data_IF_863653176236
#
_entry.id   IF_863653176236
#
_cell.length_a   1.000
_cell.length_b   1.000
_cell.length_c   1.000
_cell.angle_alpha   90.00
_cell.angle_beta   90.00
_cell.angle_gamma   90.00
#
_symmetry.space_group_name_H-M   'P 1'
#
loop_
_entity.id
_entity.type
_entity.pdbx_description
1 polymer ?
#
# COMPACT_ATOMS: atom_id res chain seq x y z
N UNK A 1 46.72 45.49 -3.38
CA UNK A 1 46.85 44.00 -3.24
C UNK A 1 45.67 43.76 -2.31
N UNK A 2 44.56 43.95 -2.56
CA UNK A 2 42.92 43.37 -1.86
C UNK A 2 42.48 42.24 -2.47
N UNK A 3 43.10 40.99 -2.29
CA UNK A 3 42.22 39.64 -2.86
C UNK A 3 40.55 39.46 -2.37
N UNK A 4 39.48 39.73 -3.02
CA UNK A 4 38.82 39.36 -2.89
C UNK A 4 38.39 37.83 -3.43
N UNK A 5 38.31 36.85 -2.38
CA UNK A 5 38.09 35.42 -2.92
C UNK A 5 36.32 35.58 -2.65
N UNK A 6 36.19 34.80 -3.95
CA UNK A 6 34.53 34.18 -3.85
C UNK A 6 34.26 32.90 -3.57
N UNK A 7 33.42 33.25 -2.51
CA UNK A 7 32.77 31.61 -1.68
C UNK A 7 31.91 30.71 -2.84
N UNK A 8 32.43 30.04 -3.36
CA UNK A 8 31.02 29.01 -4.18
C UNK A 8 30.15 28.07 -2.79
N UNK A 9 29.15 28.18 -2.61
CA UNK A 9 28.75 27.18 -1.68
C UNK A 9 28.06 25.73 -2.75
N UNK A 10 28.72 24.94 -3.14
CA UNK A 10 27.88 23.70 -3.24
C UNK A 10 27.30 23.14 -2.74
N UNK A 11 25.68 22.83 -2.78
CA UNK A 11 24.87 21.77 -2.10
C UNK A 11 25.33 20.46 -2.73
N UNK A 12 25.61 20.15 -2.00
CA UNK A 12 25.92 18.32 -1.80
C UNK A 12 24.10 17.86 -1.59
N UNK A 13 23.83 17.17 -2.69
CA UNK A 13 22.14 17.10 -2.88
C UNK A 13 22.45 15.16 -2.16
N UNK A 14 22.21 14.92 -1.45
CA UNK A 14 22.30 13.84 -0.68
C UNK A 14 21.30 12.56 -1.49
N UNK A 15 21.83 11.98 -2.91
CA UNK A 15 20.97 10.67 -3.17
C UNK A 15 20.82 9.97 -2.27
N UNK A 16 19.65 9.76 -1.72
CA UNK A 16 18.69 8.38 -0.84
C UNK A 16 19.03 7.29 -2.48
N UNK A 17 20.38 6.62 -1.63
CA UNK A 17 19.52 5.47 -2.51
C UNK A 17 18.61 4.50 -1.35
N UNK A 18 17.90 3.91 -2.32
CA UNK A 18 16.87 2.81 -1.76
C UNK A 18 17.80 1.81 -2.00
N UNK A 19 17.94 0.75 -0.96
CA UNK A 19 18.33 -0.19 -1.31
C UNK A 19 17.07 -1.14 -1.04
N UNK A 20 16.84 -1.81 -2.41
CA UNK A 20 16.08 -2.70 -2.71
C UNK A 20 16.37 -3.52 -2.15
N UNK A 21 15.74 -4.07 -1.07
CA UNK A 21 16.00 -5.44 -0.32
C UNK A 21 15.58 -6.16 -1.21
N UNK A 22 16.73 -7.02 -1.84
CA UNK A 22 15.64 -8.74 -2.41
C UNK A 22 14.79 -9.72 -2.01
N UNK A 23 13.40 -9.01 -2.29
CA UNK A 23 12.26 -9.99 -1.61
C UNK A 23 12.49 -11.02 -2.29
N UNK A 24 12.58 -12.87 -1.51
CA UNK A 24 12.69 -13.90 -2.07
C UNK A 24 10.98 -13.76 -3.10
N UNK A 25 11.06 -14.38 -4.36
CA UNK A 25 9.80 -14.42 -5.20
C UNK A 25 8.82 -14.92 -4.52
N UNK A 26 7.85 -13.85 -4.82
CA UNK A 26 6.55 -13.81 -4.00
C UNK A 26 5.53 -15.11 -4.72
N UNK A 27 4.52 -15.25 -4.06
CA UNK A 27 3.37 -15.81 -4.65
C UNK A 27 2.53 -14.73 -5.40
N UNK A 28 2.54 -15.14 -6.81
CA UNK A 28 1.52 -14.11 -7.63
C UNK A 28 0.39 -14.56 -7.91
N UNK A 29 -1.09 -14.00 -7.66
CA UNK A 29 -2.09 -13.86 -7.92
C UNK A 29 -2.02 -13.03 -9.19
N UNK A 30 -3.03 -13.56 -10.18
CA UNK A 30 -3.05 -13.22 -10.90
C UNK A 30 -4.56 -12.94 -11.27
N UNK A 31 -5.18 -11.82 -11.86
CA UNK A 31 -6.36 -11.74 -12.26
C UNK A 31 -6.44 -10.88 -13.88
N UNK A 32 -8.29 -11.40 -14.36
CA UNK A 32 -8.16 -11.17 -15.48
C UNK A 32 -7.98 -10.06 -15.73
N UNK A 33 -8.00 -8.87 -16.91
CA UNK A 33 -8.32 -7.72 -17.29
C UNK A 33 -10.06 -7.58 -17.48
N UNK A 34 -10.34 -6.77 -16.26
CA UNK A 34 -11.92 -6.25 -16.86
C UNK A 34 -12.74 -7.69 -16.34
N UNK A 35 -11.75 -8.33 -15.58
CA UNK A 35 -13.14 -9.23 -14.07
C UNK A 35 -13.55 -8.31 -13.24
N UNK A 36 -14.73 -7.72 -13.71
CA UNK A 36 -15.44 -6.84 -12.73
C UNK A 36 -16.46 -6.65 -12.94
N UNK A 37 -17.48 -6.97 -12.09
CA UNK A 37 -18.96 -6.55 -12.25
C UNK A 37 -19.63 -5.75 -13.37
N UNK A 38 -19.97 -5.88 -14.36
CA UNK A 38 -20.11 -4.94 -15.71
C UNK A 38 -21.12 -4.28 -15.38
N UNK A 39 -21.79 -4.07 -14.01
CA UNK A 39 -22.60 -2.79 -13.77
C UNK A 39 -21.79 -1.88 -12.74
N UNK A 40 -20.49 -1.72 -12.76
CA UNK A 40 -19.61 -0.88 -11.84
C UNK A 40 -18.79 -0.63 -12.97
N UNK A 41 -18.43 1.05 -12.63
CA UNK A 41 -17.49 1.72 -13.56
C UNK A 41 -16.11 1.80 -12.95
N UNK A 42 -15.24 1.24 -13.95
CA UNK A 42 -13.57 0.85 -13.51
C UNK A 42 -12.95 1.79 -13.16
N UNK A 43 -13.35 2.83 -13.11
CA UNK A 43 -12.90 4.05 -12.49
C UNK A 43 -11.80 4.40 -13.18
N UNK A 44 -11.51 3.95 -14.80
CA UNK A 44 -10.53 4.51 -15.86
C UNK A 44 -9.57 3.26 -15.15
N UNK A 45 -10.11 2.55 -15.28
CA UNK A 45 -8.95 0.71 -14.60
C UNK A 45 -8.48 1.14 -13.17
N UNK A 46 -8.85 1.71 -12.41
CA UNK A 46 -8.18 1.69 -10.80
C UNK A 46 -8.88 0.78 -9.98
N UNK A 47 -9.66 0.44 -10.60
CA UNK A 47 -11.10 -0.54 -9.82
C UNK A 47 -10.59 -2.10 -10.46
N UNK A 48 -9.98 -2.63 -10.96
CA UNK A 48 -10.02 -3.51 -11.94
C UNK A 48 -8.39 -3.81 -11.53
N UNK A 49 -8.36 -4.49 -10.62
CA UNK A 49 -7.16 -5.27 -9.67
C UNK A 49 -6.28 -6.77 -10.67
N UNK A 50 -5.70 -6.62 -11.23
CA UNK A 50 -5.13 -7.77 -12.31
C UNK A 50 -4.17 -8.52 -11.64
N UNK A 51 -3.25 -8.32 -10.78
CA UNK A 51 -2.03 -8.89 -10.16
C UNK A 51 -2.06 -8.19 -8.69
N UNK A 52 -1.41 -9.41 -7.66
CA UNK A 52 -0.89 -8.92 -6.34
C UNK A 52 0.01 -10.17 -6.55
N UNK A 53 0.75 -10.23 -6.08
CA UNK A 53 2.50 -10.31 -5.65
C UNK A 53 2.80 -9.80 -4.01
N UNK A 54 2.66 -11.20 -3.40
CA UNK A 54 3.02 -11.20 -1.86
C UNK A 54 4.36 -12.35 -1.73
N UNK A 55 5.45 -11.25 -1.52
CA UNK A 55 6.94 -11.71 -1.09
C UNK A 55 7.51 -11.12 0.15
N UNK A 56 8.69 -11.62 0.84
CA UNK A 56 9.19 -11.11 1.28
C UNK A 56 11.07 -10.94 1.86
N UNK A 57 10.81 -10.28 2.94
CA UNK A 57 12.33 -10.15 2.93
C UNK A 57 12.83 -11.04 4.28
N UNK A 58 13.99 -10.72 4.94
CA UNK A 58 14.27 -11.52 6.38
C UNK A 58 13.57 -10.81 7.47
N UNK A 59 12.95 -9.32 6.94
CA UNK A 59 11.95 -8.88 8.47
C UNK A 59 10.83 -7.87 7.73
N UNK A 60 10.54 -7.84 6.50
CA UNK A 60 9.36 -7.40 6.09
C UNK A 60 8.30 -8.35 5.15
N UNK A 61 7.22 -7.92 5.15
CA UNK A 61 6.18 -8.59 4.04
C UNK A 61 6.10 -7.62 3.00
N UNK A 62 6.14 -7.97 1.70
CA UNK A 62 5.55 -6.74 0.75
C UNK A 62 4.81 -7.14 -0.35
N UNK A 63 4.15 -6.30 -0.05
CA UNK A 63 2.24 -6.51 -0.84
C UNK A 63 2.52 -5.52 -2.02
N UNK A 64 2.67 -6.46 -3.63
CA UNK A 64 2.59 -5.55 -4.72
C UNK A 64 1.03 -5.59 -5.24
N UNK A 65 0.34 -4.65 -5.62
CA UNK A 65 -0.96 -5.03 -6.04
C UNK A 65 -0.87 -3.94 -7.50
N UNK A 66 -1.08 -4.47 -8.66
CA UNK A 66 -1.29 -4.23 -9.61
C UNK A 66 -2.76 -3.79 -10.13
N UNK A 67 -2.97 -2.29 -10.59
CA UNK A 67 -4.50 -2.34 -11.12
C UNK A 67 -4.21 -1.54 -12.47
N UNK A 68 -5.34 -2.12 -13.33
CA UNK A 68 -5.50 -2.06 -14.79
C UNK A 68 -5.93 -0.62 -15.04
N UNK A 69 -5.22 0.37 -14.30
CA UNK A 69 -5.10 1.99 -15.14
C UNK A 69 -4.45 2.75 -14.17
N UNK A 70 -4.33 4.16 -14.72
CA UNK A 70 -3.56 5.17 -14.72
C UNK A 70 -3.74 6.04 -13.33
N UNK A 71 -3.46 5.49 -11.86
CA UNK A 71 -3.45 6.09 -10.97
C UNK A 71 -3.00 7.62 -11.10
N UNK A 72 -2.12 8.12 -11.51
CA UNK A 72 -2.30 9.43 -11.62
C UNK A 72 -3.11 10.47 -12.38
N UNK A 73 -3.68 9.39 -13.19
CA UNK A 73 -5.23 10.08 -14.18
C UNK A 73 -6.31 9.91 -13.71
N UNK A 74 -6.61 8.92 -12.62
CA UNK A 74 -8.02 8.54 -12.07
C UNK A 74 -7.17 8.65 -10.13
N UNK A 75 -7.21 9.30 -9.68
CA UNK A 75 -6.70 9.21 -8.45
C UNK A 75 -7.23 9.25 -7.15
N UNK A 76 -8.76 9.01 -7.02
CA UNK A 76 -9.13 9.11 -6.10
C UNK A 76 -9.66 7.21 -5.24
N UNK A 77 -8.94 6.76 -6.47
CA UNK A 77 -8.52 5.10 -5.48
C UNK A 77 -8.08 4.79 -4.35
N UNK A 78 -8.60 4.25 -3.26
CA UNK A 78 -8.30 3.46 -1.92
C UNK A 78 -8.09 2.31 -2.38
N UNK A 79 -6.61 1.45 -1.81
CA UNK A 79 -6.39 0.24 -1.49
C UNK A 79 -6.83 -0.32 -0.39
N UNK A 80 -7.21 -1.95 0.23
CA UNK A 80 -7.26 -2.26 1.58
C UNK A 80 -6.34 -3.49 1.17
N UNK A 81 -6.03 -3.95 2.31
CA UNK A 81 -5.44 -5.41 2.79
C UNK A 81 -5.60 -5.87 4.10
N UNK A 82 -6.69 -6.94 4.18
CA UNK A 82 -6.90 -7.11 5.27
C UNK A 82 -6.26 -8.56 5.41
N UNK A 83 -5.66 -8.46 6.85
CA UNK A 83 -4.93 -9.90 7.53
C UNK A 83 -5.54 -10.72 8.51
N UNK A 84 -5.85 -12.05 8.63
CA UNK A 84 -5.89 -12.89 9.64
C UNK A 84 -4.79 -13.55 9.77
N UNK A 85 -3.98 -13.21 10.74
CA UNK A 85 -2.98 -14.13 11.28
C UNK A 85 -3.43 -15.16 11.94
N UNK A 86 -4.55 -15.68 12.60
CA UNK A 86 -5.05 -17.15 12.77
C UNK A 86 -5.57 -16.98 14.39
N UNK A 87 -5.69 -15.31 14.85
CA UNK A 87 -6.42 -15.36 16.15
C UNK A 87 -7.31 -15.00 16.32
N UNK A 88 -8.24 -14.35 16.93
CA UNK A 88 -9.98 -14.47 17.20
C UNK A 88 -10.15 -13.19 16.36
N UNK A 89 -9.55 -12.23 15.77
CA UNK A 89 -9.57 -10.88 15.07
C UNK A 89 -10.87 -10.51 15.34
N UNK A 90 -11.01 -9.49 14.61
CA UNK A 90 -12.67 -9.17 14.27
C UNK A 90 -13.28 -9.59 13.39
N UNK A 91 -14.84 -10.11 13.57
CA UNK A 91 -15.73 -10.71 12.31
C UNK A 91 -16.30 -10.28 12.26
N UNK A 92 -16.79 -8.70 13.18
CA UNK A 92 -18.00 -8.00 12.79
C UNK A 92 -18.34 -7.50 11.22
N UNK A 93 -19.53 -7.20 11.17
CA UNK A 93 -20.28 -6.56 9.74
C UNK A 93 -19.25 -4.96 9.92
N UNK A 94 -18.77 -4.90 8.35
CA UNK A 94 -17.70 -3.29 8.68
C UNK A 94 -16.51 -3.35 9.70
N UNK A 95 -16.19 -4.45 9.83
CA UNK A 95 -14.97 -5.25 11.31
C UNK A 95 -13.69 -4.77 10.68
N UNK A 96 -13.62 -3.76 10.11
CA UNK A 96 -12.10 -3.34 9.66
C UNK A 96 -11.79 -2.00 10.17
N UNK A 97 -10.25 -1.63 9.87
CA UNK A 97 -9.84 -0.10 10.26
C UNK A 97 -10.18 0.50 9.99
N UNK A 98 -10.87 1.32 9.11
CA UNK A 98 -11.79 2.35 8.18
C UNK A 98 -13.36 2.07 8.07
N UNK A 99 -13.75 1.02 9.17
CA UNK A 99 -15.30 0.93 9.48
C UNK A 99 -16.23 0.76 7.64
N UNK A 100 -15.41 0.18 6.63
CA UNK A 100 -15.99 0.23 5.27
C UNK A 100 -17.11 -1.37 5.27
N UNK A 101 -18.07 -1.42 4.54
CA UNK A 101 -18.45 -2.03 4.23
C UNK A 101 -17.89 -3.76 3.73
N UNK A 102 -16.99 -4.28 4.70
CA UNK A 102 -16.39 -5.34 4.34
C UNK A 102 -15.57 -6.05 5.61
N UNK A 103 -15.99 -7.43 5.79
CA UNK A 103 -15.55 -8.05 7.27
C UNK A 103 -15.08 -9.40 6.43
N UNK A 104 -14.60 -9.73 7.46
CA UNK A 104 -13.47 -11.30 7.10
C UNK A 104 -13.89 -12.17 8.15
N UNK A 105 -14.24 -13.29 8.26
CA UNK A 105 -14.38 -14.42 8.46
C UNK A 105 -13.41 -15.23 8.22
N UNK A 106 -12.46 -16.27 8.76
CA UNK A 106 -11.59 -16.82 8.19
C UNK A 106 -11.69 -18.36 9.44
N UNK A 107 -11.36 -19.61 8.95
CA UNK A 107 -11.17 -20.51 9.20
C UNK A 107 -10.75 -20.55 11.19
N UNK A 108 -9.91 -19.76 11.37
CA UNK A 108 -8.59 -19.43 12.21
C UNK A 108 -9.04 -18.05 13.54
N UNK A 109 -10.48 -17.42 12.59
CA UNK A 109 -10.46 -16.29 13.36
C UNK A 109 -11.17 -15.34 12.47
N UNK A 110 -11.06 -13.61 12.55
CA UNK A 110 -11.48 -12.39 12.36
C UNK A 110 -10.31 -11.72 11.72
N UNK A 111 -10.26 -10.77 11.19
CA UNK A 111 -9.47 -9.35 10.55
C UNK A 111 -8.75 -9.31 12.05
N UNK A 112 -7.23 -9.08 11.59
CA UNK A 112 -6.55 -9.27 12.81
C UNK A 112 -5.55 -7.63 12.69
N UNK A 113 -5.18 -7.51 10.96
CA UNK A 113 -4.35 -5.99 10.68
C UNK A 113 -5.44 -5.58 9.49
N UNK A 114 -4.88 -3.97 9.41
CA UNK A 114 -5.78 -3.64 8.10
C UNK A 114 -4.68 -2.78 7.47
N UNK A 115 -4.43 -2.98 6.25
CA UNK A 115 -3.60 -1.84 5.26
C UNK A 115 -4.69 -1.01 4.56
N UNK A 116 -4.38 0.21 4.72
CA UNK A 116 -5.71 1.09 3.91
C UNK A 116 -4.45 2.01 3.34
N UNK A 117 -4.70 2.24 1.90
CA UNK A 117 -3.63 3.23 1.24
C UNK A 117 -4.97 4.08 0.48
N UNK A 118 -4.49 5.13 -0.52
CA UNK A 118 -4.63 6.57 -1.26
C UNK A 118 -4.22 6.81 -2.07
N UNK A 119 -4.29 7.17 -3.05
CA UNK A 119 -3.41 7.37 -3.90
C UNK A 119 -3.80 9.04 -4.46
N UNK A 120 -5.21 9.37 -4.10
CA UNK A 120 -4.43 11.54 -3.53
C UNK A 120 -4.05 11.96 -3.12
N UNK A 121 -4.28 13.35 -2.93
CA UNK A 121 -3.42 14.56 -2.10
C UNK A 121 -1.98 14.09 -1.57
N UNK A 122 -1.30 13.22 -2.41
CA UNK A 122 0.18 12.97 -2.33
C UNK A 122 0.10 11.53 -1.86
N UNK A 123 -1.03 10.99 -1.81
CA UNK A 123 -1.07 9.56 -1.04
C UNK A 123 -0.50 8.75 -0.22
N UNK A 124 -0.68 7.77 0.21
CA UNK A 124 -0.47 7.38 1.98
C UNK A 124 -1.02 6.41 1.85
N UNK A 125 -0.46 5.79 3.15
CA UNK A 125 -1.04 4.33 4.07
C UNK A 125 -0.85 4.58 4.98
N UNK A 126 -1.72 3.65 6.03
CA UNK A 126 -2.08 3.05 7.26
C UNK A 126 -1.86 1.82 7.42
N UNK A 127 -1.60 1.18 8.64
CA UNK A 127 -1.30 -0.44 9.02
C UNK A 127 -2.09 0.39 10.56
N UNK A 128 -3.44 -0.63 10.56
CA UNK A 128 -4.38 -0.70 11.74
C UNK A 128 -4.09 -2.24 12.31
N UNK A 129 -4.53 -2.31 13.91
CA UNK A 129 -4.03 -3.72 14.44
C UNK A 129 -5.36 -3.63 14.98
N UNK A 130 -5.70 -4.86 15.54
CA UNK A 130 -7.16 -5.14 16.31
C UNK A 130 -6.68 -6.15 17.23
N UNK A 131 -7.30 -5.38 18.58
CA UNK A 131 -6.94 -6.28 19.99
C UNK A 131 -8.79 -5.85 20.53
N UNK A 132 -9.06 -4.83 21.19
CA UNK A 132 -10.52 -4.58 21.48
C UNK A 132 -11.07 -3.52 21.14
N UNK A 133 -10.42 -2.87 19.98
CA UNK A 133 -10.40 -1.99 18.98
C UNK A 133 -9.48 -1.71 17.52
N UNK A 134 -9.74 -1.35 16.61
CA UNK A 134 -8.73 -0.44 15.72
C UNK A 134 -8.44 0.10 16.03
N UNK A 135 -6.47 -0.39 15.99
CA UNK A 135 -5.61 0.83 16.44
C UNK A 135 -4.76 1.70 15.19
N UNK A 136 -4.14 2.70 15.00
CA UNK A 136 -3.51 2.76 13.79
C UNK A 136 -2.10 2.42 14.80
N UNK A 137 -1.40 1.78 14.39
CA UNK A 137 -0.08 1.36 14.47
C UNK A 137 0.93 1.79 13.82
N UNK A 138 0.69 2.05 12.32
CA UNK A 138 1.55 2.68 11.82
C UNK A 138 1.49 3.48 10.40
N UNK A 139 1.78 4.49 10.36
CA UNK A 139 1.16 5.56 8.92
C UNK A 139 2.27 6.49 8.38
N UNK A 140 1.83 6.50 6.92
CA UNK A 140 2.98 7.13 6.51
C UNK A 140 2.99 8.74 6.68
N UNK A 141 2.28 9.11 7.21
CA UNK A 141 2.29 10.58 8.04
C UNK A 141 2.67 10.97 8.88
N UNK A 142 3.39 9.75 9.80
CA UNK A 142 4.18 9.37 11.22
C UNK A 142 5.05 8.89 11.08
N UNK A 143 5.61 8.42 9.65
CA UNK A 143 6.88 8.28 9.17
C UNK A 143 6.93 6.76 10.00
N UNK A 144 6.14 6.30 10.05
CA UNK A 144 6.44 4.92 10.90
C UNK A 144 5.74 3.65 10.29
N UNK A 145 5.38 3.55 8.94
CA UNK A 145 4.53 2.33 8.38
C UNK A 145 5.61 1.59 7.57
N UNK A 146 6.87 1.78 7.83
CA UNK A 146 7.88 0.99 6.37
C UNK A 146 7.77 1.75 5.36
N UNK A 147 7.41 1.03 4.31
CA UNK A 147 7.50 2.03 3.09
C UNK A 147 6.38 1.97 2.20
N UNK A 148 5.95 2.23 1.71
CA UNK A 148 5.32 2.72 1.17
C UNK A 148 5.12 3.44 -0.76
N UNK A 149 5.09 3.27 -2.04
CA UNK A 149 5.56 3.34 -2.99
C UNK A 149 3.83 3.33 -4.04
N UNK A 150 3.87 3.98 -4.94
CA UNK A 150 3.28 4.12 -5.75
C UNK A 150 3.79 4.18 -7.48
N UNK A 151 4.20 3.24 -8.03
CA UNK A 151 4.32 3.81 -9.64
C UNK A 151 3.34 3.88 -10.54
N UNK A 152 2.86 4.48 -11.28
CA UNK A 152 1.96 5.05 -12.09
C UNK A 152 1.91 4.90 -14.02
N UNK A 153 1.04 4.45 -14.51
CA UNK A 153 1.40 4.07 -15.75
C UNK A 153 0.17 3.12 -16.20
N UNK A 154 0.15 3.27 -17.21
CA UNK A 154 -1.22 2.43 -18.31
C UNK A 154 -2.26 1.58 -17.35
N UNK A 155 -1.06 0.47 -16.17
CA UNK A 155 -1.43 -0.30 -15.18
C UNK A 155 -0.51 0.59 -14.22
N UNK A 156 -1.32 0.90 -13.02
CA UNK A 156 -0.10 1.04 -11.88
C UNK A 156 0.20 -0.10 -10.71
N UNK A 157 1.27 0.00 -10.01
CA UNK A 157 1.31 -0.70 -9.20
C UNK A 157 1.38 -0.14 -7.68
N UNK A 158 0.77 -0.48 -6.55
CA UNK A 158 1.05 -0.19 -5.40
C UNK A 158 1.32 -0.82 -4.31
N UNK A 159 2.56 -0.55 -3.94
CA UNK A 159 3.20 -1.25 -3.06
C UNK A 159 3.74 -1.06 -1.48
N UNK A 160 3.44 -2.31 -0.94
CA UNK A 160 3.94 -2.12 0.45
C UNK A 160 4.96 -2.69 1.26
N UNK A 161 5.70 -2.21 1.43
CA UNK A 161 6.33 -3.07 3.04
C UNK A 161 6.13 -2.48 4.49
N UNK A 162 5.92 -3.71 5.13
CA UNK A 162 5.33 -3.28 6.56
C UNK A 162 6.39 -4.45 7.34
#
# INVERSE_FOLDING_TARGET
MIHRTSFVVTAIAASFISIASQANPGVVYNDATGDIDPSISTGGGTLDLVRMEVSHTATDLVFALTVNGNVSSTDWGKFMIGISNGSAGDTSVNGNGWARPINMGSPTGGMTNWFGSWVDSGGGAENRSWATGWSVVGATYNSNFGSFAISSGAQSTITYTV
#
